data_IF_631133486543
#
_entry.id   IF_631133486543
#
_cell.length_a   1.000
_cell.length_b   1.000
_cell.length_c   1.000
_cell.angle_alpha   90.00
_cell.angle_beta   90.00
_cell.angle_gamma   90.00
#
_symmetry.space_group_name_H-M   'P 1'
#
loop_
_entity.id
_entity.type
_entity.pdbx_description
1 polymer ?
#
# COMPACT_ATOMS: atom_id res chain seq x y z
N UNK A 1 34.63 -1.92 -34.04
CA UNK A 1 34.21 -2.71 -32.99
C UNK A 1 33.33 -1.59 -32.08
N UNK A 2 32.42 -1.28 -32.16
CA UNK A 2 31.68 -0.04 -31.24
C UNK A 2 31.11 -0.75 -30.10
N UNK A 3 32.21 -0.68 -28.78
CA UNK A 3 31.50 -1.04 -27.73
C UNK A 3 29.78 -0.30 -27.41
N UNK A 4 29.18 -0.97 -27.67
CA UNK A 4 27.53 -0.67 -27.10
C UNK A 4 27.27 -0.67 -25.74
N UNK A 5 27.87 0.21 -24.48
CA UNK A 5 27.69 0.54 -23.61
C UNK A 5 26.04 0.58 -23.60
N UNK A 6 25.59 -0.45 -23.36
CA UNK A 6 24.32 -0.69 -22.60
C UNK A 6 24.28 0.15 -21.06
N UNK A 7 23.87 0.97 -20.68
CA UNK A 7 23.44 1.47 -19.66
C UNK A 7 22.45 0.72 -18.88
N UNK A 8 22.91 0.05 -17.75
CA UNK A 8 21.35 -0.87 -17.14
C UNK A 8 20.74 0.77 -16.66
N UNK A 9 19.50 0.74 -16.81
CA UNK A 9 18.57 1.71 -16.01
C UNK A 9 18.85 1.31 -14.97
N UNK A 10 18.72 0.41 -14.42
CA UNK A 10 18.99 -0.32 -12.80
C UNK A 10 20.52 -0.67 -12.34
N UNK A 11 21.04 0.18 -11.15
CA UNK A 11 22.19 -0.07 -10.83
C UNK A 11 22.53 -1.40 -10.37
N UNK A 12 23.31 -2.25 -10.65
CA UNK A 12 23.69 -3.17 -10.38
C UNK A 12 23.92 -3.64 -8.69
N UNK A 13 24.37 -2.97 -8.19
CA UNK A 13 24.10 -2.66 -6.66
C UNK A 13 22.75 -2.88 -5.93
N UNK A 14 22.02 -2.64 -6.22
CA UNK A 14 20.59 -2.61 -6.39
C UNK A 14 20.07 -3.61 -6.40
N UNK A 15 20.48 -4.90 -6.03
CA UNK A 15 20.11 -5.79 -6.09
C UNK A 15 20.81 -6.67 -4.71
N UNK A 16 22.03 -6.02 -4.20
CA UNK A 16 23.05 -6.60 -3.16
C UNK A 16 22.62 -5.84 -2.06
N UNK A 17 21.38 -5.21 -1.50
CA UNK A 17 21.16 -5.12 -0.17
C UNK A 17 21.28 -5.99 1.20
N UNK A 18 21.97 -5.64 1.88
CA UNK A 18 22.23 -6.21 3.26
C UNK A 18 21.17 -6.80 4.04
N UNK A 19 20.11 -7.33 3.25
CA UNK A 19 18.81 -8.37 3.67
C UNK A 19 19.32 -9.42 3.64
N UNK A 20 18.72 -10.45 4.57
CA UNK A 20 19.44 -11.86 4.50
C UNK A 20 18.02 -12.27 3.23
N UNK A 21 18.48 -13.02 2.39
CA UNK A 21 18.00 -13.61 1.32
C UNK A 21 16.57 -14.99 2.14
N UNK A 22 15.58 -15.14 1.46
CA UNK A 22 13.91 -15.47 1.90
C UNK A 22 13.62 -14.97 3.18
N UNK A 23 14.24 -13.93 3.42
CA UNK A 23 13.55 -12.84 4.81
C UNK A 23 12.15 -12.34 4.26
N UNK A 24 10.82 -12.24 4.83
CA UNK A 24 10.06 -11.39 4.95
C UNK A 24 9.52 -10.61 5.26
N UNK A 25 8.97 -9.58 4.93
CA UNK A 25 8.39 -8.28 5.78
C UNK A 25 6.97 -7.97 5.30
N UNK A 26 5.83 -7.20 5.70
CA UNK A 26 4.76 -6.67 5.12
C UNK A 26 4.76 -5.16 5.38
N UNK A 27 3.83 -4.51 4.73
CA UNK A 27 3.38 -3.03 4.61
C UNK A 27 1.60 -3.30 4.41
N UNK A 28 0.91 -2.94 4.99
CA UNK A 28 -0.17 -3.10 4.91
C UNK A 28 -1.04 -1.12 5.43
N UNK A 29 -2.04 -1.22 4.72
CA UNK A 29 -2.40 0.44 3.94
C UNK A 29 -3.95 -0.15 5.76
N UNK A 30 -4.07 1.16 6.43
CA UNK A 30 -5.77 1.02 7.07
C UNK A 30 -5.99 2.72 6.89
N UNK A 31 -7.01 2.24 6.87
CA UNK A 31 -8.00 3.36 6.83
C UNK A 31 -8.60 4.06 7.88
N UNK A 32 -9.18 5.12 8.10
CA UNK A 32 -10.06 6.33 8.97
C UNK A 32 -10.64 6.46 8.94
N UNK A 33 -12.08 5.71 9.92
CA UNK A 33 -13.47 6.45 9.73
C UNK A 33 -14.07 7.21 10.40
N UNK A 34 -15.17 8.07 10.41
CA UNK A 34 -15.98 8.17 11.42
C UNK A 34 -17.16 7.76 11.58
N UNK A 35 -17.27 7.46 13.27
CA UNK A 35 -17.59 6.50 13.58
C UNK A 35 -19.92 6.49 13.69
N UNK A 36 -19.81 7.83 13.03
CA UNK A 36 -21.45 8.08 12.94
C UNK A 36 -21.91 8.17 11.88
N UNK A 37 -20.87 8.69 10.16
CA UNK A 37 -21.34 8.62 9.18
C UNK A 37 -20.73 7.57 8.21
N UNK A 38 -19.68 6.57 9.29
CA UNK A 38 -18.72 5.31 8.55
C UNK A 38 -18.40 5.90 7.24
N UNK A 39 -18.43 7.00 7.31
CA UNK A 39 -17.18 8.04 6.04
C UNK A 39 -15.83 7.85 6.44
N UNK A 40 -14.94 8.11 5.19
CA UNK A 40 -13.25 8.15 5.65
C UNK A 40 -13.40 9.38 6.25
N UNK A 41 -12.51 9.64 7.25
CA UNK A 41 -11.86 10.27 8.12
C UNK A 41 -10.98 10.65 8.72
N UNK A 42 -10.68 12.28 8.23
CA UNK A 42 -9.24 12.55 8.25
C UNK A 42 -8.40 12.23 10.14
N UNK A 43 -7.26 12.27 10.47
CA UNK A 43 -6.46 12.29 11.36
C UNK A 43 -5.63 11.32 11.49
N UNK A 44 -5.08 10.56 9.99
CA UNK A 44 -3.91 10.11 10.43
C UNK A 44 -2.35 10.72 10.76
N UNK A 45 -2.11 12.09 10.39
CA UNK A 45 -1.20 12.88 11.09
C UNK A 45 -1.00 12.77 12.50
N UNK A 46 -2.24 13.28 13.46
CA UNK A 46 -2.45 12.44 14.66
C UNK A 46 -2.00 11.63 15.39
N UNK A 47 -2.77 10.39 14.59
CA UNK A 47 -1.81 8.95 15.14
C UNK A 47 -0.12 9.29 15.24
N UNK A 48 0.16 9.43 13.47
CA UNK A 48 1.26 9.30 13.68
C UNK A 48 2.19 10.11 14.24
N UNK A 49 1.89 11.79 15.19
CA UNK A 49 2.79 12.03 15.71
C UNK A 49 3.13 11.59 17.20
N UNK A 50 2.38 10.53 17.00
CA UNK A 50 2.47 9.68 18.46
C UNK A 50 2.83 7.93 18.11
N UNK A 51 3.84 7.61 17.68
CA UNK A 51 4.02 6.60 16.89
C UNK A 51 5.46 6.41 16.34
N UNK A 52 5.85 5.10 16.38
CA UNK A 52 7.15 5.44 15.76
C UNK A 52 7.03 5.45 14.47
N UNK A 53 8.51 6.26 13.87
CA UNK A 53 8.46 6.77 12.02
C UNK A 53 8.91 5.49 11.45
N UNK A 54 9.73 4.34 12.18
CA UNK A 54 9.91 3.63 11.45
C UNK A 54 9.11 1.91 11.28
N UNK A 55 7.80 2.27 11.96
CA UNK A 55 6.73 1.34 11.89
C UNK A 55 5.45 2.03 11.20
N UNK A 56 5.15 2.99 11.24
CA UNK A 56 4.29 3.79 10.69
C UNK A 56 4.74 4.69 9.86
N UNK A 57 3.70 5.39 8.78
CA UNK A 57 4.19 5.98 8.10
C UNK A 57 2.62 6.59 7.02
N UNK A 58 2.36 7.99 6.71
CA UNK A 58 1.00 8.15 6.16
C UNK A 58 1.68 8.46 4.79
N UNK A 59 0.65 8.08 4.25
CA UNK A 59 0.21 7.74 2.92
C UNK A 59 -0.43 8.83 2.16
N UNK A 60 -0.68 8.76 0.82
CA UNK A 60 -1.37 10.00 0.21
C UNK A 60 -2.38 10.99 0.46
N UNK A 61 -3.28 9.68 1.44
CA UNK A 61 -4.39 10.67 2.32
C UNK A 61 -4.53 11.00 3.73
N UNK A 62 -4.89 11.82 3.93
CA UNK A 62 -4.90 12.01 5.74
C UNK A 62 -5.84 11.47 6.85
N UNK A 63 -6.66 10.23 5.84
CA UNK A 63 -7.59 9.25 5.99
C UNK A 63 -6.65 7.50 6.04
N UNK A 64 -5.15 8.12 5.79
CA UNK A 64 -4.67 6.45 5.57
C UNK A 64 -3.34 6.24 6.21
N UNK A 65 -3.04 4.89 6.87
CA UNK A 65 -1.78 4.94 7.46
C UNK A 65 -1.47 3.82 7.36
N UNK A 66 0.12 3.55 6.87
CA UNK A 66 1.22 2.65 6.09
C UNK A 66 1.54 1.85 7.78
N UNK A 67 1.53 0.32 7.94
CA UNK A 67 1.96 -0.10 9.21
C UNK A 67 2.85 -1.09 8.50
N UNK A 68 4.07 -0.93 8.81
CA UNK A 68 5.61 -1.60 8.46
C UNK A 68 5.83 -2.30 9.13
N UNK A 69 5.94 -3.55 8.64
CA UNK A 69 6.67 -5.01 10.07
C UNK A 69 7.82 -4.95 10.10
N UNK A 70 8.58 -5.52 10.86
CA UNK A 70 9.76 -6.11 10.98
C UNK A 70 10.35 -6.81 9.85
N UNK A 71 11.54 -7.52 9.48
CA UNK A 71 12.51 -8.41 8.87
C UNK A 71 11.94 -9.53 9.61
N UNK A 72 11.87 -10.63 8.76
CA UNK A 72 11.46 -11.79 9.79
C UNK A 72 11.69 -12.95 8.69
N UNK A 73 12.32 -14.23 9.65
CA UNK A 73 12.61 -15.65 8.50
C UNK A 73 11.69 -16.13 8.58
N UNK A 74 10.12 -16.67 9.29
CA UNK A 74 9.16 -16.93 8.65
C UNK A 74 7.91 -16.10 9.19
N UNK A 75 7.11 -16.57 8.32
CA UNK A 75 5.81 -15.61 8.06
C UNK A 75 5.08 -15.23 9.09
N UNK A 76 5.46 -16.58 10.37
CA UNK A 76 4.96 -16.41 11.78
C UNK A 76 5.16 -14.84 12.31
N UNK A 77 6.32 -14.03 12.35
CA UNK A 77 6.87 -12.97 12.88
C UNK A 77 6.33 -12.22 12.23
N UNK A 78 5.74 -12.20 10.65
CA UNK A 78 5.05 -11.07 9.89
C UNK A 78 3.32 -11.07 10.41
N UNK A 79 3.18 -11.97 10.73
CA UNK A 79 1.71 -11.92 11.52
C UNK A 79 1.89 -11.51 12.43
N UNK A 80 2.63 -11.89 13.17
CA UNK A 80 2.67 -11.04 14.73
C UNK A 80 2.67 -9.69 14.96
N UNK A 81 3.61 -9.38 14.34
CA UNK A 81 3.85 -7.62 13.80
C UNK A 81 2.38 -7.10 13.42
N UNK A 82 1.75 -7.80 12.25
CA UNK A 82 0.66 -7.39 11.78
C UNK A 82 -0.36 -7.29 13.01
N UNK A 83 -0.44 -8.16 13.74
CA UNK A 83 -1.90 -8.07 14.91
C UNK A 83 -1.18 -7.25 15.80
N UNK A 84 -0.01 -7.09 16.43
CA UNK A 84 0.30 -5.90 17.48
C UNK A 84 0.29 -5.11 16.87
N UNK A 85 0.82 -4.47 15.40
CA UNK A 85 0.16 -3.09 15.23
C UNK A 85 -0.73 -2.45 14.86
N UNK A 86 -1.53 -3.24 14.54
CA UNK A 86 -3.03 -3.24 14.06
C UNK A 86 -3.94 -2.83 15.78
N UNK A 87 -3.21 -3.79 16.83
CA UNK A 87 -3.97 -2.97 18.28
C UNK A 87 -3.77 -1.82 18.78
N UNK A 88 -2.27 -1.32 18.07
CA UNK A 88 -1.70 -0.28 18.58
C UNK A 88 -2.63 0.70 17.91
N UNK A 89 -2.52 1.24 16.94
CA UNK A 89 -3.37 1.94 15.78
C UNK A 89 -4.39 1.59 16.27
N UNK A 90 -5.23 0.56 16.19
CA UNK A 90 -6.88 0.81 16.66
C UNK A 90 -7.09 1.02 18.22
N UNK A 91 -6.03 1.31 19.29
CA UNK A 91 -6.01 2.14 20.66
C UNK A 91 -6.16 3.56 20.15
N UNK A 92 -5.28 3.60 19.34
CA UNK A 92 -4.74 5.38 18.70
C UNK A 92 -5.92 6.03 18.05
N UNK A 93 -7.06 5.25 17.00
CA UNK A 93 -8.16 5.63 16.62
C UNK A 93 -9.09 5.95 17.18
N UNK A 94 -9.15 4.63 18.42
CA UNK A 94 -10.28 5.19 19.07
C UNK A 94 -10.06 6.23 20.09
N UNK A 95 -8.84 6.75 20.35
CA UNK A 95 -8.07 8.48 21.36
C UNK A 95 -8.64 9.45 20.79
N UNK A 96 -8.73 9.42 19.34
CA UNK A 96 -9.13 10.53 18.78
C UNK A 96 -10.80 10.45 18.10
N UNK A 97 -11.12 9.50 18.39
CA UNK A 97 -12.72 9.19 18.46
C UNK A 97 -12.94 8.47 16.64
N UNK A 98 -11.61 7.86 15.88
CA UNK A 98 -12.25 7.01 14.83
C UNK A 98 -12.57 5.89 14.48
N UNK A 99 -12.88 5.07 13.82
CA UNK A 99 -12.95 4.11 13.85
C UNK A 99 -11.14 3.56 12.74
N UNK A 100 -11.11 2.83 12.85
CA UNK A 100 -9.86 1.70 12.33
C UNK A 100 -10.07 0.63 11.03
N UNK A 101 -10.35 0.52 9.72
CA UNK A 101 -10.37 -0.49 9.19
C UNK A 101 -9.17 -0.74 7.59
N UNK A 102 -9.51 -2.01 7.62
CA UNK A 102 -8.80 -2.68 6.06
C UNK A 102 -9.46 -3.50 5.01
N UNK A 103 -8.96 -2.76 3.65
CA UNK A 103 -10.34 -3.52 2.74
C UNK A 103 -9.42 -2.93 1.59
N UNK A 104 -9.71 -3.26 0.57
CA UNK A 104 -9.00 -3.00 -0.78
C UNK A 104 -9.92 -1.31 -1.40
N UNK A 105 -11.23 -1.34 -1.22
CA UNK A 105 -11.72 -0.23 -1.57
C UNK A 105 -12.39 0.67 -0.12
N UNK A 106 -12.74 1.28 -0.17
CA UNK A 106 -13.46 1.60 1.09
C UNK A 106 -14.77 1.58 0.81
N UNK A 107 -16.08 1.16 1.68
CA UNK A 107 -17.09 0.73 0.43
C UNK A 107 -18.46 1.79 0.42
N UNK A 108 -18.16 3.27 1.14
CA UNK A 108 -18.65 4.12 0.92
C UNK A 108 -17.93 5.61 0.81
N UNK A 109 -16.72 5.32 1.02
CA UNK A 109 -15.49 6.70 0.83
C UNK A 109 -15.39 7.31 -0.97
N UNK A 110 -15.86 8.60 -0.82
CA UNK A 110 -15.71 9.56 -1.82
C UNK A 110 -14.17 9.72 -2.35
N UNK A 111 -13.82 9.38 -3.12
CA UNK A 111 -12.01 10.16 -3.30
C UNK A 111 -12.28 11.78 -3.46
N UNK A 112 -12.75 11.99 -3.79
CA UNK A 112 -13.13 14.04 -3.80
C UNK A 112 -13.58 14.59 -2.68
N UNK A 113 -13.84 13.71 -1.61
CA UNK A 113 -13.97 14.36 -0.28
C UNK A 113 -12.47 14.21 0.19
N UNK A 114 -11.29 13.34 0.03
CA UNK A 114 -10.05 13.01 0.59
C UNK A 114 -9.26 14.63 0.23
N UNK A 115 -8.56 14.80 1.21
CA UNK A 115 -7.51 15.35 1.28
C UNK A 115 -6.23 14.59 1.16
N UNK A 116 -5.34 15.13 0.07
CA UNK A 116 -3.86 14.35 -0.02
C UNK A 116 -3.24 15.57 0.90
N UNK A 117 -2.46 14.74 1.61
CA UNK A 117 -1.34 15.30 2.51
C UNK A 117 -0.24 16.14 1.99
N UNK A 118 -0.13 17.69 2.81
CA UNK A 118 1.06 18.32 2.11
C UNK A 118 2.42 18.01 2.28
N UNK A 119 2.48 16.92 2.06
CA UNK A 119 4.19 16.63 1.67
C UNK A 119 5.24 17.03 0.27
N UNK A 120 6.04 17.74 0.00
CA UNK A 120 6.65 17.94 -0.89
C UNK A 120 6.50 17.04 -2.37
N UNK A 121 6.56 15.73 -1.99
CA UNK A 121 6.51 14.60 -3.33
C UNK A 121 4.84 14.26 -3.92
N UNK A 122 4.10 14.44 -2.94
CA UNK A 122 2.89 14.43 -3.33
C UNK A 122 2.58 15.85 -3.81
N UNK A 123 2.72 16.48 -3.59
CA UNK A 123 2.23 17.84 -4.17
C UNK A 123 2.92 17.97 -6.47
N UNK A 124 4.03 17.54 -6.04
CA UNK A 124 4.45 16.99 -7.25
C UNK A 124 4.13 15.82 -7.88
N UNK A 125 3.06 14.81 -7.30
CA UNK A 125 2.60 13.97 -7.81
C UNK A 125 0.98 14.08 -8.48
N UNK A 126 0.64 15.21 -7.32
CA UNK A 126 -0.32 15.95 -7.67
C UNK A 126 -0.67 17.04 -8.65
N UNK A 127 0.95 17.83 -9.51
CA UNK A 127 0.94 18.23 -9.92
C UNK A 127 1.25 17.93 -11.73
N UNK A 128 2.03 16.47 -11.76
CA UNK A 128 2.11 15.61 -12.93
C UNK A 128 0.65 14.37 -13.07
N UNK A 129 0.15 14.31 -12.36
CA UNK A 129 -1.15 13.28 -12.13
C UNK A 129 -2.54 13.82 -12.37
N UNK A 130 -2.60 15.49 -11.74
CA UNK A 130 -3.88 15.85 -11.90
C UNK A 130 -4.93 15.38 -10.71
N UNK A 131 -6.04 14.82 -11.00
CA UNK A 131 -7.10 14.27 -10.72
C UNK A 131 -6.77 12.71 -11.00
N UNK A 132 -5.98 12.16 -11.31
CA UNK A 132 -5.70 10.71 -11.85
C UNK A 132 -5.26 9.89 -10.32
N UNK A 133 -4.26 11.26 -9.15
CA UNK A 133 -3.62 10.14 -7.87
C UNK A 133 -4.75 11.12 -7.10
N UNK A 134 -5.79 11.93 -7.35
CA UNK A 134 -6.53 11.76 -6.26
C UNK A 134 -8.18 10.47 -6.25
N UNK A 135 -7.90 9.90 -7.23
CA UNK A 135 -8.92 8.82 -7.01
C UNK A 135 -8.10 7.20 -6.81
N UNK A 136 -6.91 7.45 -6.47
CA UNK A 136 -5.71 6.40 -5.85
C UNK A 136 -6.45 6.14 -4.44
N UNK A 137 -7.69 5.77 -4.41
CA UNK A 137 -8.01 5.72 -2.68
C UNK A 137 -8.79 4.38 -2.62
N UNK A 138 -7.18 3.87 -2.60
CA UNK A 138 -7.52 2.13 -2.48
C UNK A 138 -6.59 1.78 -1.48
N UNK A 139 -6.11 0.66 -0.78
CA UNK A 139 -5.44 -0.07 0.28
C UNK A 139 -5.14 -0.39 0.56
N UNK A 140 -4.06 -1.52 0.35
CA UNK A 140 -3.33 -2.82 -0.13
C UNK A 140 -2.49 -3.44 1.36
N UNK A 141 -2.15 -4.53 0.76
CA UNK A 141 -1.51 -5.20 1.92
C UNK A 141 -0.13 -5.85 0.69
N UNK A 142 1.18 -5.04 0.98
CA UNK A 142 1.93 -5.49 0.56
C UNK A 142 2.91 -6.86 1.17
N UNK A 143 3.64 -7.41 0.35
CA UNK A 143 4.27 -8.64 1.09
C UNK A 143 5.44 -8.35 0.06
N UNK A 144 6.56 -8.15 1.06
CA UNK A 144 8.35 -8.18 0.52
C UNK A 144 8.80 -9.72 0.79
N UNK A 145 9.58 -10.43 -0.59
CA UNK A 145 10.10 -11.17 0.13
C UNK A 145 11.73 -11.40 -0.74
N UNK A 146 12.39 -11.07 0.08
CA UNK A 146 14.17 -10.79 0.20
C UNK A 146 14.66 -11.75 -1.10
N UNK A 147 14.85 -11.38 -1.73
CA UNK A 147 15.58 -12.58 -3.14
C UNK A 147 17.29 -11.23 -3.38
N UNK A 148 18.22 -11.91 -3.49
CA UNK A 148 19.65 -11.33 -3.91
C UNK A 148 19.78 -11.48 -5.36
N UNK A 149 20.68 -11.00 -5.82
CA UNK A 149 21.23 -11.24 -7.28
C UNK A 149 20.17 -10.66 -8.20
N UNK A 150 20.58 -9.80 -9.52
CA UNK A 150 19.85 -9.33 -10.64
C UNK A 150 19.09 -11.00 -11.01
N UNK A 151 19.57 -11.93 -11.94
CA UNK A 151 19.19 -12.91 -12.47
C UNK A 151 17.89 -13.41 -11.81
N UNK A 152 18.31 -14.18 -10.55
CA UNK A 152 17.20 -14.67 -9.69
C UNK A 152 16.22 -13.46 -9.56
N UNK A 153 16.24 -12.39 -9.21
CA UNK A 153 15.38 -11.45 -9.27
C UNK A 153 14.58 -11.36 -10.18
N UNK A 154 14.60 -11.11 -11.63
CA UNK A 154 14.38 -11.10 -12.92
C UNK A 154 13.49 -12.89 -13.17
N UNK A 155 14.27 -13.49 -12.74
CA UNK A 155 13.77 -14.89 -12.47
C UNK A 155 11.99 -15.16 -12.00
N UNK A 156 12.38 -14.95 -10.71
CA UNK A 156 11.62 -14.67 -9.62
C UNK A 156 10.25 -13.98 -10.07
N UNK A 157 10.21 -12.53 -10.92
CA UNK A 157 9.51 -11.75 -11.35
C UNK A 157 8.45 -12.51 -12.63
N UNK A 158 9.61 -12.92 -13.31
CA UNK A 158 9.04 -13.77 -14.59
C UNK A 158 7.82 -15.07 -13.47
N UNK A 159 8.10 -15.51 -13.08
CA UNK A 159 7.40 -17.34 -12.20
C UNK A 159 6.22 -16.70 -11.58
N UNK A 160 6.71 -15.31 -10.74
CA UNK A 160 5.16 -14.67 -10.01
C UNK A 160 4.61 -14.31 -10.75
N UNK A 161 4.45 -13.90 -11.89
CA UNK A 161 3.12 -13.42 -13.35
C UNK A 161 2.25 -15.17 -12.94
N UNK A 162 2.96 -16.22 -13.01
CA UNK A 162 1.81 -17.41 -13.58
C UNK A 162 1.34 -17.47 -12.02
N UNK A 163 1.09 -16.85 -11.15
CA UNK A 163 0.28 -16.97 -9.27
C UNK A 163 -0.62 -15.76 -9.64
N UNK A 164 -0.59 -14.60 -10.67
CA UNK A 164 -1.15 -13.67 -10.44
C UNK A 164 -2.36 -13.72 -10.29
N UNK A 165 -3.21 -14.64 -11.11
CA UNK A 165 -4.76 -15.00 -10.76
C UNK A 165 -5.15 -15.92 -9.24
N UNK A 166 -3.85 -16.51 -8.87
CA UNK A 166 -4.07 -17.34 -7.77
C UNK A 166 -4.22 -15.64 -6.37
N UNK A 167 -3.00 -15.38 -6.45
CA UNK A 167 -3.03 -14.43 -5.49
C UNK A 167 -4.72 -12.64 -5.67
N UNK A 168 -4.98 -13.10 -6.83
CA UNK A 168 -6.13 -12.34 -7.03
C UNK A 168 -7.37 -12.50 -6.30
N UNK A 169 -7.43 -14.06 -6.45
CA UNK A 169 -8.48 -14.90 -5.89
C UNK A 169 -8.30 -15.06 -4.27
N UNK A 170 -7.12 -14.94 -3.78
CA UNK A 170 -7.02 -14.90 -2.08
C UNK A 170 -6.54 -13.32 -1.87
N UNK A 171 -6.75 -12.72 -2.84
CA UNK A 171 -6.70 -10.95 -1.95
C UNK A 171 -7.92 -9.90 -2.59
N UNK A 172 -9.51 -11.15 -2.47
CA UNK A 172 -10.59 -10.22 -3.12
C UNK A 172 -10.94 -9.68 -1.88
N UNK A 173 -11.04 -8.65 -1.87
CA UNK A 173 -11.71 -7.56 -0.99
C UNK A 173 -12.29 -6.20 -1.09
N UNK A 174 -12.87 -5.98 -2.43
CA UNK A 174 -13.47 -4.71 -2.62
C UNK A 174 -14.51 -4.82 -3.70
N UNK A 175 -15.61 -5.15 -3.35
CA UNK A 175 -16.94 -5.35 -4.04
C UNK A 175 -17.39 -4.29 -4.01
N UNK A 176 -17.33 -2.91 -3.15
CA UNK A 176 -18.25 -1.88 -3.27
C UNK A 176 -17.45 -0.70 -4.23
N UNK A 177 -17.87 -0.05 -4.30
CA UNK A 177 -17.07 1.76 -4.96
C UNK A 177 -18.00 2.87 -5.00
N UNK A 178 -17.71 3.37 -4.22
CA UNK A 178 -18.63 4.75 -3.38
C UNK A 178 -19.83 4.77 -3.48
N UNK A 179 -19.89 3.58 -2.81
CA UNK A 179 -21.78 3.37 -2.17
C UNK A 179 -22.68 2.01 -3.26
N UNK A 180 -21.65 1.80 -4.54
CA UNK A 180 -22.30 1.34 -5.23
C UNK A 180 -21.13 -0.32 -5.04
N UNK A 181 -22.65 -1.69 -5.17
CA UNK A 181 -22.28 -2.88 -5.39
C UNK A 181 -21.53 -2.91 -7.31
N UNK A 182 -20.28 -3.45 -7.01
CA UNK A 182 -19.29 -3.31 -8.08
C UNK A 182 -19.69 -4.28 -9.31
N UNK A 183 -20.25 -5.74 -8.45
CA UNK A 183 -20.85 -6.67 -9.16
C UNK A 183 -19.40 -7.78 -9.33
N UNK A 184 -18.09 -6.96 -8.77
CA UNK A 184 -17.30 -8.21 -8.50
C UNK A 184 -16.65 -8.21 -6.76
N UNK A 185 -15.67 -9.29 -7.00
CA UNK A 185 -15.28 -9.22 -6.15
C UNK A 185 -13.64 -8.40 -5.40
N UNK A 186 -13.44 -8.34 -6.45
CA UNK A 186 -12.46 -6.94 -6.43
C UNK A 186 -12.26 -5.81 -7.82
N UNK A 187 -12.89 -4.83 -7.31
CA UNK A 187 -12.93 -3.25 -8.47
C UNK A 187 -11.46 -2.79 -7.87
N UNK A 188 -10.81 -3.05 -6.91
CA UNK A 188 -9.25 -2.28 -6.68
C UNK A 188 -8.97 -2.67 -8.10
N UNK A 189 -8.91 -3.29 -8.52
CA UNK A 189 -7.40 -4.32 -9.40
C UNK A 189 -7.83 -2.81 -10.93
N UNK A 190 -9.36 -2.87 -10.85
CA UNK A 190 -9.83 -2.27 -12.20
C UNK A 190 -9.65 -0.41 -12.30
N UNK A 191 -9.88 -0.06 -10.65
CA UNK A 191 -9.50 1.19 -10.56
C UNK A 191 -7.91 1.78 -10.50
N UNK A 192 -7.25 1.10 -10.28
CA UNK A 192 -5.54 1.06 -9.97
C UNK A 192 -4.96 0.73 -11.39
N UNK A 193 -5.68 -0.02 -12.36
CA UNK A 193 -5.13 -0.11 -13.85
C UNK A 193 -5.33 0.47 -14.27
N UNK A 194 -6.59 1.39 -14.25
CA UNK A 194 -6.95 2.38 -15.16
C UNK A 194 -5.98 3.92 -14.58
N UNK A 195 -5.99 3.95 -13.48
CA UNK A 195 -4.86 5.15 -13.20
C UNK A 195 -3.79 5.00 -14.05
N UNK A 196 -2.97 4.01 -14.16
CA UNK A 196 -1.52 3.57 -14.60
C UNK A 196 -1.43 3.90 -16.09
N UNK A 197 -2.64 2.79 -16.67
CA UNK A 197 -2.26 2.95 -18.12
C UNK A 197 -2.12 4.24 -18.99
N UNK A 198 -3.12 5.28 -18.48
CA UNK A 198 -2.97 6.78 -19.13
C UNK A 198 -1.82 7.97 -18.78
N UNK A 199 -0.72 7.42 -17.95
CA UNK A 199 0.39 7.92 -17.68
C UNK A 199 1.62 7.98 -18.06
N UNK A 200 1.20 7.07 -19.11
CA UNK A 200 2.94 6.38 -20.12
C UNK A 200 2.46 7.11 -21.68
#
# INVERSE_FOLDING_TARGET
MSDTVTHSLIPDDAFEKDVPEGTLGAEEELWLADPQTLRLATGAQKILDSVPEDQFSGELIDCEIESNTGVHAEPSGVIRDIVSRRRELLARADRIGRLLGTSGTHPIGDWREQEIIDKPHYQRLKSKLGWLIRRNNTFSLHVHYAVRGREKAVYMFDRLREYVPHMLALSVNSPFWQGEITDMQSSRILIFSRSIHRAG
#
